data_IF_578576680122
#
_entry.id   IF_578576680122
#
_cell.length_a   1.000
_cell.length_b   1.000
_cell.length_c   1.000
_cell.angle_alpha   90.00
_cell.angle_beta   90.00
_cell.angle_gamma   90.00
#
_symmetry.space_group_name_H-M   'P 1'
#
loop_
_entity.id
_entity.type
_entity.pdbx_description
1 polymer ?
#
# COMPACT_ATOMS: atom_id res chain seq x y z
N UNK A 1 6.14 0.88 15.62
CA UNK A 1 6.80 0.77 14.31
C UNK A 1 8.49 0.58 14.75
N UNK A 2 8.55 1.23 16.32
CA UNK A 2 9.86 1.56 16.77
C UNK A 2 10.88 -0.81 16.96
N UNK A 3 9.85 -1.28 17.13
CA UNK A 3 9.72 -3.00 17.33
C UNK A 3 10.74 -3.01 16.07
N UNK A 4 9.66 -3.16 14.78
CA UNK A 4 9.54 -3.71 13.86
C UNK A 4 11.46 -3.05 13.08
N UNK A 5 11.65 -1.91 12.65
CA UNK A 5 12.89 -0.75 12.82
C UNK A 5 13.96 -0.98 13.80
N UNK A 6 13.93 -1.42 14.78
CA UNK A 6 15.04 -2.17 15.79
C UNK A 6 15.14 -3.55 15.57
N UNK A 7 14.27 -4.44 14.65
CA UNK A 7 14.93 -5.77 14.13
C UNK A 7 15.28 -5.38 12.43
N UNK A 8 15.50 -4.91 11.71
CA UNK A 8 16.00 -4.43 10.56
C UNK A 8 14.92 -4.10 9.51
N UNK A 9 13.44 -4.38 9.95
CA UNK A 9 12.36 -4.49 9.00
C UNK A 9 12.24 -2.25 8.21
N UNK A 10 12.07 -2.72 7.19
CA UNK A 10 12.00 -1.53 6.59
C UNK A 10 10.39 -0.91 6.30
N UNK A 11 10.00 0.30 6.77
CA UNK A 11 8.50 0.76 6.85
C UNK A 11 8.41 1.75 5.84
N UNK A 12 7.49 1.19 5.12
CA UNK A 12 6.91 2.30 4.24
C UNK A 12 5.98 3.07 4.58
N UNK A 13 5.94 4.43 5.03
CA UNK A 13 4.61 5.02 5.85
C UNK A 13 3.75 5.55 4.89
N UNK A 14 2.45 5.34 4.92
CA UNK A 14 1.40 6.15 3.99
C UNK A 14 0.50 7.14 5.12
N UNK A 15 0.54 8.16 4.74
CA UNK A 15 -0.15 9.14 5.65
C UNK A 15 -1.14 10.80 5.26
N UNK A 16 -1.95 11.10 5.34
CA UNK A 16 -2.22 11.72 5.48
C UNK A 16 -2.06 12.84 5.99
N UNK A 17 -1.01 13.45 7.20
CA UNK A 17 -0.72 13.97 7.85
C UNK A 17 0.76 14.59 7.68
N UNK A 18 1.15 16.03 7.44
CA UNK A 18 2.88 16.54 7.37
C UNK A 18 3.04 16.39 8.77
N UNK A 19 3.65 15.48 9.24
CA UNK A 19 4.22 15.56 10.66
C UNK A 19 5.05 15.01 10.53
N UNK A 20 6.48 16.11 11.30
CA UNK A 20 7.56 16.03 11.70
C UNK A 20 8.52 15.29 12.36
N UNK A 21 7.38 14.50 12.99
CA UNK A 21 7.30 13.06 13.40
C UNK A 21 7.70 11.92 12.77
N UNK A 22 8.08 11.69 11.83
CA UNK A 22 8.73 10.64 10.90
C UNK A 22 10.14 10.12 11.69
N UNK A 23 9.94 8.81 11.82
CA UNK A 23 10.92 8.56 12.59
C UNK A 23 11.74 8.35 11.64
N UNK A 24 13.26 8.79 12.11
CA UNK A 24 14.35 8.85 10.90
C UNK A 24 14.92 7.57 9.83
N UNK A 25 13.70 6.17 11.10
CA UNK A 25 14.51 5.01 10.07
C UNK A 25 13.06 4.71 9.25
N UNK A 26 12.25 5.52 8.95
CA UNK A 26 11.38 5.22 7.49
C UNK A 26 11.99 5.63 6.53
N UNK A 27 11.43 4.14 5.38
CA UNK A 27 12.46 4.22 4.24
C UNK A 27 12.01 5.24 3.29
N UNK A 28 10.40 5.23 3.05
CA UNK A 28 9.60 5.81 2.17
C UNK A 28 8.42 6.50 2.90
N UNK A 29 8.02 7.95 2.71
CA UNK A 29 6.47 8.48 3.01
C UNK A 29 5.93 8.67 1.57
N UNK A 30 4.48 8.28 1.92
CA UNK A 30 3.73 8.42 0.52
C UNK A 30 2.75 9.31 1.24
N UNK A 31 2.48 10.85 0.90
CA UNK A 31 1.70 11.36 1.56
C UNK A 31 0.57 11.70 0.71
N UNK A 32 -0.57 10.99 1.82
CA UNK A 32 -1.92 11.72 0.53
C UNK A 32 -2.68 12.74 1.07
N UNK A 33 -3.52 13.43 -0.16
CA UNK A 33 -4.58 14.32 0.38
C UNK A 33 -5.35 14.22 1.96
N UNK A 34 -5.39 14.92 2.31
CA UNK A 34 -6.70 15.28 3.82
C UNK A 34 -7.66 15.28 3.03
N UNK A 35 -8.72 14.57 3.50
CA UNK A 35 -10.03 14.36 2.68
C UNK A 35 -11.03 14.18 3.82
N UNK A 36 -12.23 13.94 3.54
CA UNK A 36 -13.13 14.07 4.56
C UNK A 36 -12.96 12.36 5.49
N UNK A 37 -13.52 12.17 6.55
CA UNK A 37 -13.04 10.66 7.26
C UNK A 37 -13.63 9.71 6.70
N UNK A 38 -14.65 10.14 5.60
CA UNK A 38 -15.49 8.65 5.28
C UNK A 38 -15.30 8.36 4.29
N UNK A 39 -14.02 9.38 3.23
CA UNK A 39 -13.43 9.04 2.12
C UNK A 39 -12.32 8.88 2.23
N UNK A 40 -11.22 9.07 3.28
CA UNK A 40 -10.31 8.39 3.49
C UNK A 40 -9.86 7.05 3.23
N UNK A 41 -10.75 5.90 3.76
CA UNK A 41 -10.76 4.88 3.25
C UNK A 41 -10.49 4.25 2.15
N UNK A 42 -11.13 5.29 1.28
CA UNK A 42 -10.95 4.71 -0.21
C UNK A 42 -9.92 5.11 -0.70
N UNK A 43 -9.31 7.14 -0.44
CA UNK A 43 -8.16 7.15 -0.91
C UNK A 43 -7.00 6.72 -0.74
N UNK A 44 -6.88 6.20 0.73
CA UNK A 44 -5.88 5.17 0.98
C UNK A 44 -5.36 3.89 0.71
N UNK A 45 -6.75 3.17 -0.30
CA UNK A 45 -6.36 2.11 -1.37
C UNK A 45 -6.10 2.53 -2.55
N UNK A 46 -5.89 3.70 -3.03
CA UNK A 46 -5.19 4.05 -4.81
C UNK A 46 -3.86 3.18 -4.74
N UNK A 47 -3.10 4.09 -3.66
CA UNK A 47 -1.81 3.95 -3.40
C UNK A 47 -1.25 2.21 -3.29
N UNK A 48 -2.21 1.55 -2.40
CA UNK A 48 -1.56 0.06 -2.14
C UNK A 48 -2.26 -0.92 -3.18
N UNK A 49 -3.59 -0.31 -4.33
CA UNK A 49 -3.35 -0.80 -5.47
C UNK A 49 -2.60 -0.72 -6.59
N UNK A 50 -1.71 0.50 -6.62
CA UNK A 50 -1.08 0.71 -8.08
C UNK A 50 0.44 0.42 -7.13
N UNK A 51 0.82 0.39 -5.61
CA UNK A 51 1.82 -0.45 -5.59
C UNK A 51 1.26 -2.47 -5.67
N UNK A 52 0.73 -3.04 -5.40
CA UNK A 52 0.16 -4.21 -5.79
C UNK A 52 0.69 -4.43 -7.75
N UNK A 53 -0.20 -3.41 -8.56
CA UNK A 53 0.36 -3.48 -9.46
C UNK A 53 1.48 -3.30 -10.12
N UNK A 54 2.44 -2.57 -9.97
CA UNK A 54 4.00 -1.86 -10.02
C UNK A 54 4.60 -3.11 -9.66
N UNK A 55 4.76 -3.59 -8.53
CA UNK A 55 4.97 -5.07 -8.28
C UNK A 55 4.61 -6.04 -9.29
N UNK A 56 3.71 -6.45 -9.49
CA UNK A 56 2.94 -7.26 -10.54
C UNK A 56 3.65 -7.47 -12.02
N UNK A 57 3.73 -5.69 -12.37
CA UNK A 57 4.25 -5.44 -13.64
C UNK A 57 5.91 -5.69 -13.42
N UNK A 58 6.52 -5.16 -12.83
CA UNK A 58 8.10 -5.61 -12.10
C UNK A 58 8.36 -7.23 -12.15
N UNK A 59 7.49 -8.07 -11.59
CA UNK A 59 7.68 -9.31 -11.46
C UNK A 59 7.48 -10.20 -12.27
N UNK A 60 6.84 -9.43 -14.14
CA UNK A 60 6.19 -10.09 -15.27
C UNK A 60 5.49 -11.17 -14.41
N UNK A 61 4.23 -10.89 -13.70
CA UNK A 61 2.96 -11.36 -13.43
C UNK A 61 1.68 -11.14 -14.46
N UNK A 62 0.99 -12.20 -15.23
CA UNK A 62 -0.27 -11.23 -15.65
C UNK A 62 -1.18 -10.63 -14.45
N UNK A 63 -1.28 -9.48 -14.62
CA UNK A 63 -1.70 -8.14 -13.84
C UNK A 63 -3.93 -8.96 -14.38
N UNK A 64 -4.21 -8.96 -15.50
CA UNK A 64 -5.34 -9.26 -15.73
C UNK A 64 -5.92 -10.75 -15.49
N UNK A 65 -5.23 -11.18 -15.33
CA UNK A 65 -5.76 -13.30 -15.38
C UNK A 65 -4.61 -13.53 -14.23
N UNK A 66 -4.37 -13.01 -12.75
CA UNK A 66 -3.80 -13.65 -12.01
C UNK A 66 -4.38 -14.88 -12.11
N UNK A 67 -3.05 -15.99 -11.56
CA UNK A 67 -3.35 -17.47 -11.70
C UNK A 67 -3.95 -17.75 -10.91
N UNK A 68 -4.60 -19.26 -10.94
CA UNK A 68 -5.60 -19.48 -10.02
C UNK A 68 -7.25 -18.67 -9.27
N UNK A 69 -6.87 -17.58 -10.15
CA UNK A 69 -8.39 -16.91 -9.29
C UNK A 69 -8.80 -16.82 -10.96
N UNK A 70 -10.54 -16.76 -10.78
CA UNK A 70 -11.18 -16.35 -11.78
C UNK A 70 -12.28 -14.63 -10.68
N UNK A 71 -12.90 -14.16 -12.28
CA UNK A 71 -13.50 -13.30 -11.96
C UNK A 71 -14.77 -12.97 -10.83
N UNK A 72 -15.26 -14.11 -11.36
CA UNK A 72 -16.44 -15.05 -10.51
C UNK A 72 -16.43 -16.31 -9.87
N UNK A 73 -16.57 -16.69 -8.63
CA UNK A 73 -16.97 -18.35 -8.93
C UNK A 73 -18.66 -18.36 -9.02
N UNK A 74 -18.69 -19.06 -9.95
CA UNK A 74 -20.51 -19.57 -10.58
C UNK A 74 -21.05 -20.76 -10.06
N UNK A 75 -19.87 -21.71 -9.65
CA UNK A 75 -20.00 -23.00 -9.48
C UNK A 75 -19.75 -23.68 -8.33
N UNK A 76 -20.56 -24.38 -7.51
CA UNK A 76 -20.62 -24.94 -6.42
C UNK A 76 -19.78 -26.33 -6.66
#
# INVERSE_FOLDING_TARGET
MQEVIARGGKVILITNENNSIISENVRFTLEIPKTDNYLMPFLMTIPLQLLAYHVAALKNCDIDKPRNLAKSVTVE
#
